data_IF_458023147394
#
_entry.id   IF_458023147394
#
_cell.length_a   1.000
_cell.length_b   1.000
_cell.length_c   1.000
_cell.angle_alpha   90.00
_cell.angle_beta   90.00
_cell.angle_gamma   90.00
#
_symmetry.space_group_name_H-M   'P 1'
#
loop_
_entity.id
_entity.type
_entity.pdbx_description
1 polymer ?
#
# COMPACT_ATOMS: atom_id res chain seq x y z
N UNK A 1 -24.44 -38.32 -29.24
CA UNK A 1 -23.03 -37.54 -29.49
C UNK A 1 -21.55 -38.40 -30.39
N UNK A 2 -21.68 -38.16 -31.43
CA UNK A 2 -20.42 -39.13 -32.18
C UNK A 2 -19.16 -38.75 -31.37
N UNK A 3 -18.54 -39.48 -31.35
CA UNK A 3 -17.20 -39.71 -30.55
C UNK A 3 -16.02 -38.48 -31.64
N UNK A 4 -16.58 -37.90 -32.91
CA UNK A 4 -15.73 -37.13 -33.57
C UNK A 4 -15.50 -35.89 -32.58
N UNK A 5 -16.40 -35.55 -32.24
CA UNK A 5 -16.90 -34.41 -31.60
C UNK A 5 -16.06 -34.52 -30.30
N UNK A 6 -15.42 -35.13 -29.58
CA UNK A 6 -14.60 -34.85 -28.51
C UNK A 6 -13.12 -34.88 -28.83
N UNK A 7 -13.11 -35.36 -29.88
CA UNK A 7 -11.40 -35.55 -30.19
C UNK A 7 -11.35 -34.03 -30.59
N UNK A 8 -11.61 -33.30 -31.19
CA UNK A 8 -11.49 -31.85 -31.40
C UNK A 8 -11.73 -30.76 -30.79
N UNK A 9 -12.30 -30.97 -29.49
CA UNK A 9 -12.44 -29.95 -28.24
C UNK A 9 -10.90 -30.42 -27.39
N UNK A 10 -10.66 -31.45 -26.99
CA UNK A 10 -9.45 -31.71 -26.39
C UNK A 10 -8.28 -30.50 -27.02
N UNK A 11 -8.29 -30.80 -28.20
CA UNK A 11 -6.92 -30.24 -29.06
C UNK A 11 -7.00 -28.19 -29.20
N UNK A 12 -8.39 -28.18 -29.24
CA UNK A 12 -8.99 -26.46 -29.14
C UNK A 12 -8.58 -26.28 -28.04
N UNK A 13 -9.05 -26.74 -26.76
CA UNK A 13 -8.62 -26.13 -25.75
C UNK A 13 -7.07 -26.00 -24.84
N UNK A 14 -6.37 -27.21 -25.33
CA UNK A 14 -5.27 -26.85 -25.57
C UNK A 14 -4.30 -25.82 -26.19
N UNK A 15 -4.98 -25.43 -27.30
CA UNK A 15 -4.34 -24.08 -28.04
C UNK A 15 -5.01 -23.14 -27.82
N UNK A 16 -6.33 -23.06 -26.84
CA UNK A 16 -7.07 -21.80 -25.58
C UNK A 16 -6.13 -21.51 -25.11
N UNK A 17 -5.63 -22.71 -24.13
CA UNK A 17 -5.35 -22.18 -22.98
C UNK A 17 -3.35 -21.79 -23.06
N UNK A 18 -2.45 -22.83 -24.46
CA UNK A 18 -1.40 -22.17 -24.54
C UNK A 18 -1.62 -20.98 -25.38
N UNK A 19 -2.34 -20.23 -25.94
CA UNK A 19 -3.00 -18.64 -26.46
C UNK A 19 -3.06 -17.97 -25.22
N UNK A 20 -3.37 -18.28 -24.04
CA UNK A 20 -3.74 -17.57 -22.90
C UNK A 20 -2.30 -17.43 -22.04
N UNK A 21 -1.80 -18.69 -21.63
CA UNK A 21 -1.12 -18.66 -21.12
C UNK A 21 0.62 -17.86 -21.86
N UNK A 22 0.51 -17.93 -23.25
CA UNK A 22 1.43 -17.09 -23.80
C UNK A 22 1.21 -15.50 -23.42
N UNK A 23 0.10 -14.98 -23.82
CA UNK A 23 -0.74 -13.92 -23.60
C UNK A 23 -0.10 -13.02 -22.08
N UNK A 24 -0.62 -13.56 -21.45
CA UNK A 24 -0.36 -13.38 -20.05
C UNK A 24 1.54 -13.62 -19.23
N UNK A 25 1.81 -14.78 -19.67
CA UNK A 25 3.10 -14.61 -19.59
C UNK A 25 3.65 -13.17 -20.34
N UNK A 26 3.71 -12.80 -21.48
CA UNK A 26 4.47 -11.52 -22.28
C UNK A 26 3.69 -10.01 -21.45
N UNK A 27 2.35 -10.19 -21.28
CA UNK A 27 1.77 -9.30 -19.98
C UNK A 27 2.76 -8.80 -18.70
N UNK A 28 2.88 -9.71 -18.26
CA UNK A 28 3.59 -10.17 -17.02
C UNK A 28 4.79 -9.43 -16.90
N UNK A 29 5.83 -10.04 -17.94
CA UNK A 29 6.69 -9.51 -18.79
C UNK A 29 7.55 -8.23 -18.60
N UNK A 30 6.11 -7.55 -19.49
CA UNK A 30 5.86 -6.10 -20.32
C UNK A 30 5.94 -5.23 -18.98
N UNK A 31 4.94 -5.68 -18.63
CA UNK A 31 4.70 -4.59 -17.12
C UNK A 31 5.10 -5.03 -15.27
N UNK A 32 6.71 -5.55 -15.75
CA UNK A 32 7.34 -6.45 -14.48
C UNK A 32 7.74 -5.06 -13.42
N UNK A 33 7.52 -4.10 -14.07
CA UNK A 33 8.44 -2.87 -13.55
C UNK A 33 6.59 -2.11 -12.91
N UNK A 34 5.41 -2.35 -13.27
CA UNK A 34 4.26 -1.75 -12.80
C UNK A 34 3.31 -2.81 -12.15
N UNK A 35 3.78 -2.41 -10.36
CA UNK A 35 3.08 -3.43 -10.03
C UNK A 35 1.52 -3.12 -9.91
N UNK A 36 0.73 -1.92 -9.85
CA UNK A 36 -0.38 -1.73 -10.36
C UNK A 36 -0.90 -2.76 -11.17
N UNK A 37 -0.46 -2.62 -12.75
CA UNK A 37 -1.07 -3.49 -13.91
C UNK A 37 -0.55 -4.87 -13.28
N UNK A 38 0.24 -5.50 -12.89
CA UNK A 38 0.60 -6.79 -12.01
C UNK A 38 -0.45 -7.40 -11.42
N UNK A 39 -0.47 -6.38 -10.30
CA UNK A 39 -1.91 -7.02 -9.49
C UNK A 39 -3.22 -6.96 -10.05
N UNK A 40 -3.56 -5.87 -11.08
CA UNK A 40 -4.79 -5.79 -11.63
C UNK A 40 -4.95 -7.48 -12.89
N UNK A 41 -3.82 -7.56 -13.53
CA UNK A 41 -3.44 -8.94 -14.37
C UNK A 41 -3.75 -9.92 -13.35
N UNK A 42 -3.02 -10.09 -12.20
CA UNK A 42 -3.11 -11.31 -11.38
C UNK A 42 -4.44 -11.70 -10.86
N UNK A 43 -4.92 -10.14 -10.73
CA UNK A 43 -6.39 -10.04 -9.84
C UNK A 43 -7.75 -10.86 -11.26
N UNK A 44 -7.28 -10.26 -12.17
CA UNK A 44 -8.00 -10.96 -13.66
C UNK A 44 -7.89 -12.31 -13.86
N UNK A 45 -6.60 -13.19 -13.77
CA UNK A 45 -6.30 -14.17 -13.66
C UNK A 45 -7.14 -15.15 -12.44
N UNK A 46 -7.20 -14.58 -10.96
CA UNK A 46 -7.58 -15.31 -10.04
C UNK A 46 -9.01 -15.15 -9.66
N UNK A 47 -9.75 -13.82 -10.35
CA UNK A 47 -11.12 -13.79 -10.02
C UNK A 47 -12.19 -14.33 -10.91
N UNK A 48 -12.56 -15.69 -10.49
CA UNK A 48 -13.72 -16.47 -10.61
C UNK A 48 -14.55 -14.98 -10.50
N UNK A 49 -15.39 -15.20 -11.60
CA UNK A 49 -16.70 -14.12 -11.33
C UNK A 49 -17.15 -14.05 -10.01
N UNK A 50 -16.89 -12.98 -9.31
CA UNK A 50 -17.72 -12.87 -8.26
C UNK A 50 -18.81 -12.42 -8.77
N UNK A 51 -20.08 -13.10 -8.63
CA UNK A 51 -21.86 -12.82 -8.64
C UNK A 51 -21.80 -11.83 -7.33
N UNK A 52 -22.20 -10.90 -7.37
CA UNK A 52 -22.06 -9.75 -6.35
C UNK A 52 -23.39 -10.12 -5.70
N UNK A 53 -23.67 -11.67 -4.74
CA UNK A 53 -24.55 -11.97 -3.80
C UNK A 53 -24.02 -10.48 -3.31
N UNK A 54 -25.55 -9.39 -3.37
CA UNK A 54 -26.18 -8.55 -2.09
C UNK A 54 -26.85 -9.75 -1.23
N UNK A 55 -26.87 -9.47 -0.43
CA UNK A 55 -27.86 -10.43 0.67
C UNK A 55 -29.51 -9.65 -0.16
N UNK A 56 -30.12 -11.01 -0.45
CA UNK A 56 -31.42 -11.03 -0.51
C UNK A 56 -32.13 -10.44 0.63
N UNK A 57 -33.12 -9.13 -0.48
CA UNK A 57 -33.89 -8.37 1.03
C UNK A 57 -33.80 -9.13 2.40
N UNK A 58 -33.18 -8.27 3.01
CA UNK A 58 -33.62 -8.40 4.43
C UNK A 58 -34.65 -7.63 4.63
N UNK A 59 -35.88 -8.72 5.75
CA UNK A 59 -37.16 -8.10 6.05
C UNK A 59 -37.10 -7.15 7.48
N UNK A 60 -36.14 -7.06 7.79
CA UNK A 60 -35.59 -6.49 9.42
C UNK A 60 -34.37 -5.90 9.17
N UNK A 61 -34.44 -4.33 9.27
CA UNK A 61 -33.19 -3.52 8.89
C UNK A 61 -32.29 -3.98 10.30
N UNK A 62 -33.18 -4.22 11.53
CA UNK A 62 -32.33 -3.83 13.14
C UNK A 62 -32.03 -5.10 12.91
N UNK A 63 -32.44 -6.39 12.47
CA UNK A 63 -31.55 -7.68 12.74
C UNK A 63 -30.47 -7.70 12.10
N UNK A 64 -30.82 -6.72 10.74
CA UNK A 64 -29.39 -6.52 9.63
C UNK A 64 -28.24 -5.98 10.70
N UNK A 65 -28.98 -3.84 11.27
CA UNK A 65 -27.82 -4.19 11.67
C UNK A 65 -27.44 -4.47 12.90
N UNK A 66 -28.09 -5.33 13.49
CA UNK A 66 -26.95 -5.92 14.81
C UNK A 66 -26.32 -6.72 14.01
N UNK A 67 -26.79 -7.74 13.04
CA UNK A 67 -25.80 -8.98 12.58
C UNK A 67 -24.57 -7.91 12.34
N UNK A 68 -24.72 -6.81 11.49
CA UNK A 68 -23.71 -5.99 11.09
C UNK A 68 -22.76 -5.30 12.23
N UNK A 69 -23.34 -5.19 13.30
CA UNK A 69 -22.55 -4.38 14.31
C UNK A 69 -21.94 -6.09 15.10
N UNK A 70 -22.93 -6.74 15.56
CA UNK A 70 -22.02 -7.89 16.07
C UNK A 70 -21.19 -8.76 15.16
N UNK A 71 -20.92 -8.96 13.83
CA UNK A 71 -19.64 -9.02 12.73
C UNK A 71 -18.37 -8.07 13.20
N UNK A 72 -18.77 -6.96 13.24
CA UNK A 72 -17.30 -6.29 13.57
C UNK A 72 -17.13 -6.30 14.84
N UNK A 73 -17.94 -6.30 15.58
CA UNK A 73 -17.75 -6.07 17.05
C UNK A 73 -16.59 -7.64 17.47
N UNK A 74 -17.19 -8.70 16.88
CA UNK A 74 -16.35 -10.14 16.93
C UNK A 74 -15.06 -9.97 15.98
N UNK A 75 -14.84 -9.43 15.11
CA UNK A 75 -13.55 -9.25 14.48
C UNK A 75 -12.64 -8.38 15.22
N UNK A 76 -12.97 -7.13 15.36
CA UNK A 76 -12.31 -6.48 16.38
C UNK A 76 -11.81 -7.49 17.47
N UNK A 77 -12.53 -7.86 18.25
CA UNK A 77 -11.81 -8.74 19.26
C UNK A 77 -10.94 -9.96 19.05
N UNK A 78 -11.34 -10.71 18.04
CA UNK A 78 -10.69 -11.73 17.43
C UNK A 78 -9.02 -10.80 17.01
N UNK A 79 -8.87 -9.72 16.27
CA UNK A 79 -7.39 -9.10 15.86
C UNK A 79 -7.03 -8.64 17.26
N UNK A 80 -7.62 -7.98 18.07
CA UNK A 80 -7.19 -7.81 19.65
C UNK A 80 -6.48 -8.93 20.02
N UNK A 81 -6.88 -10.32 20.15
CA UNK A 81 -6.81 -11.48 21.18
C UNK A 81 -5.95 -12.20 20.11
N UNK A 82 -5.71 -11.91 18.76
CA UNK A 82 -4.90 -12.52 18.37
C UNK A 82 -3.38 -11.93 18.10
N UNK A 83 -3.33 -10.82 18.82
CA UNK A 83 -2.60 -10.05 19.44
C UNK A 83 -1.79 -9.78 20.63
N UNK A 84 -2.87 -10.40 21.57
CA UNK A 84 -2.36 -10.55 22.94
C UNK A 84 -1.83 -11.92 22.80
N UNK A 85 -2.47 -13.09 22.52
CA UNK A 85 -1.94 -14.48 22.26
C UNK A 85 -0.71 -14.44 22.21
N UNK A 86 -0.44 -13.73 21.14
CA UNK A 86 1.68 -13.33 20.40
C UNK A 86 1.79 -12.14 20.80
N UNK A 87 1.73 -11.69 21.99
CA UNK A 87 2.47 -11.24 22.80
C UNK A 87 3.47 -12.00 23.79
N UNK A 88 4.73 -12.24 23.88
CA UNK A 88 5.27 -12.80 24.84
C UNK A 88 4.98 -12.74 26.11
N UNK A 89 4.11 -13.21 27.09
CA UNK A 89 4.58 -13.37 28.40
C UNK A 89 5.74 -12.76 28.59
N UNK A 90 6.45 -12.13 29.15
CA UNK A 90 7.68 -11.49 29.74
C UNK A 90 7.75 -12.80 30.53
N UNK A 91 8.26 -13.77 30.30
CA UNK A 91 8.75 -14.47 31.18
C UNK A 91 10.79 -14.35 31.11
N UNK A 92 10.93 -13.66 31.85
CA UNK A 92 12.32 -13.27 32.15
C UNK A 92 13.35 -14.58 32.41
N UNK A 93 13.06 -15.53 31.74
CA UNK A 93 13.90 -17.24 32.05
C UNK A 93 13.41 -18.02 31.35
N UNK A 94 13.85 -17.85 29.99
CA UNK A 94 13.82 -19.25 29.26
C UNK A 94 14.84 -18.73 27.68
N UNK A 95 16.17 -19.75 28.15
CA UNK A 95 17.45 -19.91 27.44
C UNK A 95 16.63 -21.16 26.64
N UNK A 96 16.10 -20.46 25.00
CA UNK A 96 16.04 -22.04 24.26
C UNK A 96 16.50 -21.53 22.45
N UNK A 97 17.43 -21.69 22.41
CA UNK A 97 17.95 -22.10 20.82
C UNK A 97 17.35 -21.88 19.50
N UNK A 98 17.58 -21.11 18.75
CA UNK A 98 17.34 -21.17 17.31
C UNK A 98 16.51 -21.67 16.90
N UNK A 99 15.39 -21.19 15.42
CA UNK A 99 14.80 -21.46 14.43
C UNK A 99 14.23 -20.24 14.58
N UNK A 100 14.22 -18.99 14.37
CA UNK A 100 13.80 -17.87 13.80
C UNK A 100 14.53 -17.38 12.61
N UNK A 101 13.80 -17.53 11.18
CA UNK A 101 14.35 -17.15 9.89
C UNK A 101 15.25 -15.52 10.20
N UNK A 102 16.21 -15.10 10.24
CA UNK A 102 16.67 -14.53 10.51
C UNK A 102 16.65 -13.84 9.12
N UNK A 103 15.99 -12.50 9.20
CA UNK A 103 15.80 -12.19 7.67
C UNK A 103 17.19 -10.90 7.95
N UNK A 104 17.75 -11.72 7.51
CA UNK A 104 19.05 -10.70 7.47
C UNK A 104 19.27 -9.47 6.16
N UNK A 105 18.02 -9.02 5.81
CA UNK A 105 17.58 -7.67 5.48
C UNK A 105 18.21 -6.20 5.75
N UNK A 106 19.30 -6.14 5.52
CA UNK A 106 20.18 -5.17 6.12
C UNK A 106 20.08 -4.03 5.17
N UNK A 107 19.67 -3.22 5.32
CA UNK A 107 18.75 -1.73 4.65
C UNK A 107 20.49 -0.77 5.00
N UNK A 108 21.09 -1.10 3.90
CA UNK A 108 22.31 -0.59 3.48
C UNK A 108 22.46 1.02 2.71
N UNK A 109 21.17 1.11 1.67
CA UNK A 109 21.26 2.50 1.40
C UNK A 109 20.12 2.90 1.82
N UNK A 110 20.64 4.15 2.58
CA UNK A 110 19.95 5.73 2.38
C UNK A 110 20.64 6.47 2.00
N UNK A 111 19.53 7.16 0.78
CA UNK A 111 19.99 8.08 0.27
C UNK A 111 19.61 9.53 1.09
N UNK A 112 20.41 10.55 0.87
CA UNK A 112 20.25 11.33 1.93
C UNK A 112 18.80 12.22 1.03
N UNK A 113 18.28 12.47 1.97
CA UNK A 113 16.79 13.26 2.06
C UNK A 113 17.22 15.02 1.34
N UNK A 114 16.65 15.09 0.22
CA UNK A 114 16.82 16.48 0.09
C UNK A 114 15.41 17.54 0.38
N UNK A 115 15.93 18.46 0.51
CA UNK A 115 15.07 19.45 0.86
C UNK A 115 13.42 19.63 0.22
N UNK A 116 13.51 19.29 -1.08
CA UNK A 116 12.46 19.66 -2.32
C UNK A 116 11.78 18.46 -1.54
N UNK A 117 12.65 16.97 -1.55
CA UNK A 117 11.90 15.77 -1.18
C UNK A 117 11.22 16.41 0.58
N UNK A 118 11.43 16.90 1.28
CA UNK A 118 10.83 16.94 2.73
C UNK A 118 9.92 18.20 2.13
N UNK A 119 9.78 19.16 1.71
CA UNK A 119 8.82 20.03 1.24
C UNK A 119 7.72 19.38 0.36
N UNK A 120 7.85 18.72 -0.41
CA UNK A 120 6.76 18.04 -0.83
C UNK A 120 6.03 16.61 -0.18
N UNK A 121 6.62 16.22 0.53
CA UNK A 121 6.38 15.05 1.39
C UNK A 121 5.51 16.45 2.79
N UNK A 122 5.97 17.34 3.37
CA UNK A 122 5.18 18.24 4.38
C UNK A 122 4.05 18.38 3.34
N UNK A 123 3.95 18.97 2.15
CA UNK A 123 2.60 19.65 1.89
C UNK A 123 1.62 18.25 1.35
N UNK A 124 2.40 17.03 1.17
CA UNK A 124 1.08 16.09 0.75
C UNK A 124 1.03 15.31 2.04
N UNK A 125 1.51 15.17 3.26
CA UNK A 125 0.65 14.74 4.18
C UNK A 125 -0.49 15.52 5.39
N UNK A 126 -0.32 16.97 5.28
CA UNK A 126 -0.88 17.83 5.57
C UNK A 126 -2.07 18.50 4.94
N UNK A 127 -3.13 17.85 3.76
CA UNK A 127 -3.78 17.41 2.77
C UNK A 127 -5.21 17.59 3.62
N UNK A 128 -5.13 16.58 4.68
CA UNK A 128 -6.44 16.09 5.57
C UNK A 128 -6.18 16.12 6.85
N UNK A 129 -6.89 16.44 7.10
CA UNK A 129 -7.33 16.51 8.69
C UNK A 129 -8.76 16.05 8.76
N UNK A 130 -9.26 15.58 10.57
CA UNK A 130 -9.94 14.64 11.03
C UNK A 130 -10.53 15.62 12.44
N UNK A 131 -11.72 15.30 13.16
CA UNK A 131 -12.23 16.00 14.21
C UNK A 131 -11.47 15.34 15.18
N UNK A 132 -10.62 14.34 15.16
CA UNK A 132 -9.82 13.76 16.26
C UNK A 132 -8.50 14.66 16.02
N UNK A 133 -7.98 15.40 15.13
CA UNK A 133 -6.67 15.60 15.42
C UNK A 133 -6.33 17.13 16.13
N UNK A 134 -5.09 16.80 17.01
CA UNK A 134 -4.73 17.80 18.10
C UNK A 134 -5.19 19.38 17.43
N UNK A 135 -4.73 19.88 15.94
CA UNK A 135 -4.65 20.73 15.26
C UNK A 135 -4.78 20.42 14.08
N UNK A 136 -5.38 21.69 13.15
CA UNK A 136 -6.10 21.67 11.85
C UNK A 136 -4.67 21.52 10.96
N UNK A 137 -4.51 20.82 9.81
CA UNK A 137 -3.38 20.49 8.69
C UNK A 137 -2.67 21.66 9.04
N UNK A 138 -3.53 22.40 8.48
CA UNK A 138 -3.05 24.02 7.83
C UNK A 138 -2.29 25.04 8.90
N UNK A 139 -2.58 24.66 10.43
CA UNK A 139 -2.13 25.49 11.26
C UNK A 139 -0.23 24.50 11.21
N UNK A 140 -0.21 23.87 11.36
CA UNK A 140 0.81 22.22 11.20
C UNK A 140 1.74 22.51 10.36
N UNK A 141 1.11 22.91 9.22
CA UNK A 141 1.72 23.08 7.64
C UNK A 141 2.44 24.46 7.53
N UNK A 142 2.04 25.97 8.14
CA UNK A 142 2.80 26.94 8.46
C UNK A 142 3.94 26.42 9.79
N UNK A 143 3.65 26.00 10.66
CA UNK A 143 4.52 25.78 11.60
C UNK A 143 6.16 24.65 11.17
N UNK A 144 5.69 24.04 10.39
CA UNK A 144 6.56 23.00 9.74
C UNK A 144 7.47 24.03 8.93
N UNK A 145 6.34 24.54 7.80
CA UNK A 145 6.97 25.29 6.96
C UNK A 145 8.12 26.32 7.68
N UNK A 146 7.36 27.24 8.44
CA UNK A 146 8.80 28.24 9.42
C UNK A 146 9.93 27.53 9.60
N UNK A 147 9.74 26.36 10.20
CA UNK A 147 11.31 25.31 11.35
C UNK A 147 11.78 25.39 9.91
N UNK A 148 11.28 24.47 8.62
CA UNK A 148 12.12 24.23 7.58
C UNK A 148 12.73 25.88 7.10
N UNK A 149 12.04 26.61 6.98
CA UNK A 149 12.85 27.76 6.72
C UNK A 149 13.66 28.30 7.35
N UNK A 150 13.55 28.35 8.65
CA UNK A 150 14.85 29.02 9.64
C UNK A 150 16.09 28.00 9.97
N UNK A 151 15.52 26.71 9.59
CA UNK A 151 16.48 25.61 9.45
C UNK A 151 17.59 25.72 8.01
N UNK A 152 16.93 26.23 6.82
CA UNK A 152 17.51 26.75 5.38
C UNK A 152 18.15 27.35 5.71
N UNK A 153 17.82 28.81 6.70
CA UNK A 153 18.69 29.82 6.51
C UNK A 153 20.06 30.01 7.70
N UNK A 154 19.69 29.20 8.72
CA UNK A 154 20.81 28.69 9.95
C UNK A 154 22.27 28.20 8.93
N UNK A 155 20.68 26.94 8.41
CA UNK A 155 22.44 26.26 7.72
C UNK A 155 22.87 26.83 6.37
N UNK A 156 22.79 27.62 6.05
CA UNK A 156 23.05 27.73 4.74
C UNK A 156 22.63 27.00 3.64
N UNK A 157 21.76 26.53 4.13
CA UNK A 157 21.31 25.30 2.79
C UNK A 157 20.04 26.19 1.60
N UNK A 158 20.21 27.40 1.58
CA UNK A 158 20.02 28.12 0.49
C UNK A 158 20.83 28.25 -0.58
N UNK A 159 20.03 27.61 -1.95
CA UNK A 159 20.71 27.52 -2.72
C UNK A 159 21.27 29.23 -3.20
N UNK A 160 22.33 28.91 -3.38
CA UNK A 160 23.48 30.40 -3.66
C UNK A 160 23.10 30.82 -5.13
N UNK A 161 21.62 31.44 -5.17
CA UNK A 161 20.94 32.20 -6.27
C UNK A 161 21.45 31.31 -8.17
N UNK A 162 20.93 31.32 -9.19
CA UNK A 162 20.61 31.38 -9.97
C UNK A 162 21.87 32.65 -10.62
N UNK A 163 22.93 33.32 -10.50
CA UNK A 163 23.64 34.26 -10.74
C UNK A 163 23.44 35.46 -11.48
N UNK A 164 22.43 35.21 -12.07
CA UNK A 164 21.40 36.37 -12.54
C UNK A 164 20.90 37.51 -11.73
N UNK A 165 20.51 37.55 -10.53
CA UNK A 165 19.78 38.70 -9.84
C UNK A 165 21.12 39.08 -9.03
N UNK A 166 22.39 39.17 -8.51
CA UNK A 166 22.86 39.31 -7.83
C UNK A 166 23.20 41.15 -8.44
N UNK A 167 23.09 42.24 -7.56
CA UNK A 167 23.16 43.68 -7.81
C UNK A 167 24.77 43.47 -8.25
N UNK A 168 25.16 44.84 -8.96
CA UNK A 168 26.77 45.11 -9.63
C UNK A 168 27.26 43.91 -10.51
N UNK A 169 26.88 42.92 -10.94
CA UNK A 169 26.80 42.58 -12.08
C UNK A 169 26.55 42.90 -13.75
N UNK A 170 27.60 44.15 -13.97
CA UNK A 170 27.44 44.76 -14.81
C UNK A 170 27.53 43.44 -16.37
N UNK A 171 26.56 43.72 -17.41
CA UNK A 171 26.74 43.36 -18.84
C UNK A 171 27.92 43.76 -19.14
#
# INVERSE_FOLDING_TARGET
>A
MTPSVMTLIIPLNNLIDSAQSSYYTTVISDFSGDQRMLFRTVHKLLQKQKVQQYPSCFPDSTRLADAFNNFFISKIDKIHNAFIERAPENDLSSSHTTDRPLCDVQIHNFQQVTLDMVKKFAVKTLTKSCDLDLLPASLIEKAVALQLNDHILRRYLDETFQSAYKAFHST
#
